data_IF_324233440899
#
_entry.id   IF_324233440899
#
_cell.length_a   1.000
_cell.length_b   1.000
_cell.length_c   1.000
_cell.angle_alpha   90.00
_cell.angle_beta   90.00
_cell.angle_gamma   90.00
#
_symmetry.space_group_name_H-M   'P 1'
#
loop_
_entity.id
_entity.type
_entity.pdbx_description
1 polymer ?
#
# COMPACT_ATOMS: atom_id res chain seq x y z
N UNK A 1 -65.38 -13.42 -25.61
CA UNK A 1 -64.40 -13.98 -26.55
C UNK A 1 -64.12 -12.63 -27.33
N UNK A 2 -62.52 -12.18 -27.06
CA UNK A 2 -61.80 -11.92 -27.92
C UNK A 2 -61.01 -11.12 -26.86
N UNK A 3 -60.18 -11.33 -26.34
CA UNK A 3 -58.85 -10.42 -25.61
C UNK A 3 -57.88 -10.26 -27.04
N UNK A 4 -57.96 -8.75 -27.25
CA UNK A 4 -56.90 -8.74 -28.60
C UNK A 4 -56.04 -8.70 -27.89
N UNK A 5 -54.82 -9.45 -28.17
CA UNK A 5 -53.38 -9.63 -28.02
C UNK A 5 -53.00 -8.20 -28.88
N UNK A 6 -51.57 -7.84 -27.97
CA UNK A 6 -51.14 -6.33 -28.56
C UNK A 6 -50.27 -6.59 -29.78
N UNK A 7 -50.34 -5.94 -30.53
CA UNK A 7 -49.70 -5.75 -32.14
C UNK A 7 -47.80 -6.09 -32.10
N UNK A 8 -47.45 -7.34 -32.77
CA UNK A 8 -46.12 -8.21 -32.38
C UNK A 8 -45.02 -7.20 -33.14
N UNK A 9 -44.67 -6.60 -31.58
CA UNK A 9 -43.63 -5.91 -32.20
C UNK A 9 -42.12 -6.59 -32.04
N UNK A 10 -41.11 -6.35 -33.31
CA UNK A 10 -39.89 -6.99 -33.39
C UNK A 10 -38.87 -7.28 -32.03
N UNK A 11 -38.32 -8.34 -31.88
CA UNK A 11 -37.86 -8.45 -30.49
C UNK A 11 -36.97 -7.65 -30.19
N UNK A 12 -36.72 -6.48 -31.07
CA UNK A 12 -35.38 -5.45 -30.71
C UNK A 12 -35.89 -4.07 -30.19
N UNK A 13 -37.34 -4.29 -30.22
CA UNK A 13 -37.73 -2.92 -30.21
C UNK A 13 -38.46 -2.80 -28.59
N UNK A 14 -38.72 -4.04 -28.58
CA UNK A 14 -39.53 -4.52 -27.27
C UNK A 14 -39.28 -3.59 -25.59
N UNK A 15 -38.17 -3.51 -25.62
CA UNK A 15 -37.70 -2.70 -24.05
C UNK A 15 -37.80 -1.19 -24.34
N UNK A 16 -38.19 -0.42 -25.93
CA UNK A 16 -38.42 1.15 -26.00
C UNK A 16 -39.93 0.86 -25.99
N UNK A 17 -40.47 0.16 -26.44
CA UNK A 17 -41.97 -0.24 -26.07
C UNK A 17 -42.43 0.02 -24.80
N UNK A 18 -42.23 -0.93 -24.01
CA UNK A 18 -42.49 -1.35 -22.51
C UNK A 18 -41.80 -0.28 -21.49
N UNK A 19 -40.98 0.85 -22.33
CA UNK A 19 -40.61 1.77 -21.68
C UNK A 19 -41.34 3.28 -21.73
N UNK A 20 -42.37 2.82 -23.12
CA UNK A 20 -43.21 3.88 -23.29
C UNK A 20 -44.59 3.82 -22.38
N UNK A 21 -44.94 2.52 -22.31
CA UNK A 21 -46.35 2.28 -21.72
C UNK A 21 -45.91 1.98 -19.97
N UNK A 22 -44.70 1.51 -19.56
CA UNK A 22 -44.44 1.84 -17.97
C UNK A 22 -44.36 3.00 -17.36
N UNK A 23 -44.36 4.43 -18.03
CA UNK A 23 -44.24 5.82 -18.03
C UNK A 23 -45.45 6.42 -17.29
N UNK A 24 -45.79 6.32 -16.12
CA UNK A 24 -47.06 7.12 -15.96
C UNK A 24 -47.11 8.25 -16.28
N UNK A 25 -48.33 8.82 -17.43
CA UNK A 25 -48.47 10.04 -17.91
C UNK A 25 -48.84 11.07 -17.44
N UNK A 26 -48.70 11.50 -16.06
CA UNK A 26 -47.71 12.24 -15.04
C UNK A 26 -46.75 12.97 -14.71
N UNK A 27 -45.90 11.76 -15.23
CA UNK A 27 -44.46 12.25 -15.10
C UNK A 27 -43.48 12.68 -16.17
N UNK A 28 -44.25 12.59 -17.45
CA UNK A 28 -43.83 13.21 -18.73
C UNK A 28 -44.15 15.04 -18.93
N UNK A 29 -45.12 15.50 -18.62
CA UNK A 29 -44.42 17.08 -18.30
C UNK A 29 -43.99 17.49 -16.92
N UNK A 30 -43.32 16.40 -16.05
CA UNK A 30 -42.92 17.54 -15.12
C UNK A 30 -41.05 17.52 -15.95
N UNK A 31 -39.83 16.92 -16.50
CA UNK A 31 -39.26 17.61 -16.55
C UNK A 31 -39.64 19.31 -17.18
N UNK A 32 -40.39 19.49 -18.31
CA UNK A 32 -40.92 20.50 -18.89
C UNK A 32 -41.65 21.46 -18.59
N UNK A 33 -41.94 21.32 -17.42
CA UNK A 33 -42.52 22.39 -16.59
C UNK A 33 -41.58 22.59 -15.93
N UNK A 34 -40.58 21.84 -15.10
CA UNK A 34 -39.97 22.57 -14.49
C UNK A 34 -38.65 23.20 -14.91
N UNK A 35 -38.20 22.92 -16.97
CA UNK A 35 -37.20 23.51 -17.09
C UNK A 35 -37.59 24.90 -17.73
N UNK A 36 -39.32 24.86 -18.02
CA UNK A 36 -39.83 26.10 -18.83
C UNK A 36 -39.86 27.05 -17.38
N UNK A 37 -40.03 26.52 -16.11
CA UNK A 37 -40.36 27.59 -15.08
C UNK A 37 -39.45 27.96 -14.52
N UNK A 38 -37.68 26.95 -14.61
CA UNK A 38 -36.69 27.74 -14.24
C UNK A 38 -36.32 28.39 -15.07
N UNK A 39 -36.41 27.97 -16.34
CA UNK A 39 -36.12 29.54 -17.45
C UNK A 39 -36.52 30.54 -17.30
N UNK A 40 -38.05 30.78 -17.17
CA UNK A 40 -38.51 31.82 -16.72
C UNK A 40 -38.15 32.62 -15.42
N UNK A 41 -37.83 32.02 -14.19
CA UNK A 41 -37.12 32.59 -12.83
C UNK A 41 -35.98 33.19 -13.71
N UNK A 42 -35.08 32.34 -14.46
CA UNK A 42 -33.86 32.13 -14.28
C UNK A 42 -33.60 33.77 -15.38
N UNK A 43 -34.69 34.26 -16.26
CA UNK A 43 -34.75 35.28 -16.79
C UNK A 43 -35.16 36.60 -16.20
N UNK A 44 -36.26 36.63 -15.04
CA UNK A 44 -36.76 37.41 -14.39
C UNK A 44 -35.55 37.97 -13.27
N UNK A 45 -34.96 37.11 -12.60
CA UNK A 45 -33.71 37.02 -11.63
C UNK A 45 -32.54 37.84 -12.66
N UNK A 46 -32.18 37.54 -13.94
CA UNK A 46 -31.47 38.43 -14.70
C UNK A 46 -31.54 39.80 -15.15
N UNK A 47 -32.63 40.17 -15.14
CA UNK A 47 -32.94 41.57 -15.51
C UNK A 47 -33.01 42.33 -14.53
N UNK A 48 -33.09 42.01 -13.03
CA UNK A 48 -32.13 42.19 -11.64
C UNK A 48 -30.79 41.97 -11.47
N UNK A 49 -30.31 41.33 -12.44
CA UNK A 49 -29.23 40.42 -11.86
C UNK A 49 -28.23 41.71 -10.61
N UNK A 50 -27.90 42.58 -10.82
CA UNK A 50 -27.29 43.77 -9.95
C UNK A 50 -27.83 44.16 -8.72
N UNK A 51 -28.83 44.22 -8.90
CA UNK A 51 -29.75 44.38 -7.20
C UNK A 51 -29.79 43.37 -6.40
N UNK A 52 -29.90 42.04 -6.93
CA UNK A 52 -29.96 40.64 -6.27
C UNK A 52 -28.83 40.32 -6.08
N UNK A 53 -28.04 40.28 -6.73
CA UNK A 53 -26.42 39.73 -6.60
C UNK A 53 -25.94 40.71 -5.17
N UNK A 54 -25.80 41.81 -5.50
CA UNK A 54 -25.52 42.67 -4.57
C UNK A 54 -25.93 42.17 -3.28
N UNK A 55 -27.42 42.13 -3.06
CA UNK A 55 -28.18 41.61 -1.86
C UNK A 55 -27.89 40.96 -1.52
N UNK A 56 -27.19 39.57 -2.13
CA UNK A 56 -27.12 38.32 -1.77
C UNK A 56 -25.65 38.28 -1.43
N UNK A 57 -24.82 38.94 -1.59
CA UNK A 57 -23.12 38.96 -1.84
C UNK A 57 -23.28 39.75 -0.03
N UNK A 58 -24.13 40.77 -0.07
CA UNK A 58 -23.93 41.89 1.05
C UNK A 58 -24.75 41.12 2.89
N UNK A 59 -25.43 39.65 2.55
CA UNK A 59 -25.67 38.75 3.50
C UNK A 59 -24.71 37.75 3.71
N UNK A 60 -24.45 37.50 5.02
CA UNK A 60 -23.42 36.47 5.84
C UNK A 60 -23.87 35.07 5.18
N UNK A 61 -25.42 35.06 4.93
CA UNK A 61 -25.84 33.51 4.49
C UNK A 61 -25.49 33.07 3.05
N UNK A 62 -25.69 34.20 2.08
CA UNK A 62 -25.42 34.22 1.04
C UNK A 62 -24.21 34.73 0.26
N UNK A 63 -23.14 35.19 1.21
CA UNK A 63 -21.76 35.49 0.89
C UNK A 63 -20.51 34.12 0.93
N UNK A 64 -21.70 33.62 2.15
CA UNK A 64 -20.64 32.02 2.30
C UNK A 64 -21.19 31.19 1.14
N UNK A 65 -22.50 31.22 0.91
CA UNK A 65 -22.80 30.42 0.00
C UNK A 65 -22.21 30.90 -1.90
N UNK A 66 -22.37 32.12 -1.52
CA UNK A 66 -21.04 32.15 -2.76
C UNK A 66 -19.85 32.18 -3.27
N UNK A 67 -18.94 32.17 -1.47
CA UNK A 67 -17.60 31.56 -1.46
C UNK A 67 -17.30 29.94 -1.57
N UNK A 68 -18.53 29.22 -0.78
CA UNK A 68 -18.84 27.95 -1.41
C UNK A 68 -19.21 27.28 -2.61
N UNK A 69 -19.53 27.76 -3.70
CA UNK A 69 -20.00 27.22 -4.37
C UNK A 69 -19.02 27.99 -5.30
N UNK A 70 -18.29 28.78 -5.84
CA UNK A 70 -17.39 29.33 -6.38
C UNK A 70 -15.47 28.77 -6.23
N UNK A 71 -15.82 28.57 -4.45
CA UNK A 71 -14.48 27.84 -4.77
C UNK A 71 -14.53 26.38 -4.96
N UNK A 72 -15.10 25.92 -5.74
CA UNK A 72 -15.66 24.52 -6.38
C UNK A 72 -15.55 23.45 -5.14
N UNK A 73 -16.67 23.43 -4.18
CA UNK A 73 -17.06 22.78 -3.29
C UNK A 73 -15.35 22.13 -2.17
N UNK A 74 -14.54 22.89 -2.28
CA UNK A 74 -13.00 22.48 -1.10
C UNK A 74 -12.60 20.92 -1.26
N UNK A 75 -13.16 20.20 -2.37
CA UNK A 75 -12.98 18.41 -2.53
C UNK A 75 -11.45 18.53 -2.12
N UNK A 76 -10.84 19.56 -3.23
CA UNK A 76 -9.11 19.54 -3.43
C UNK A 76 -8.67 20.10 -1.93
N UNK A 77 -8.79 20.61 -1.40
CA UNK A 77 -8.45 21.48 0.25
C UNK A 77 -8.34 20.59 1.40
N UNK A 78 -9.51 19.97 1.55
CA UNK A 78 -10.12 18.76 2.34
C UNK A 78 -9.26 17.76 2.22
N UNK A 79 -8.77 17.24 0.67
CA UNK A 79 -7.73 16.01 0.31
C UNK A 79 -6.25 16.21 0.60
N UNK A 80 -5.91 17.52 0.42
CA UNK A 80 -4.66 17.75 0.91
C UNK A 80 -4.50 17.91 2.05
N UNK A 81 -5.45 18.92 3.16
CA UNK A 81 -5.15 18.73 4.32
C UNK A 81 -4.87 17.71 5.29
N UNK A 82 -6.47 16.96 4.52
CA UNK A 82 -6.79 15.53 5.73
C UNK A 82 -5.36 14.14 4.87
N UNK A 83 -5.63 14.03 4.06
CA UNK A 83 -4.95 12.87 3.12
C UNK A 83 -2.86 13.40 2.99
N UNK A 84 -3.41 13.99 2.24
CA UNK A 84 -1.64 14.51 2.00
C UNK A 84 -0.63 14.96 2.83
N UNK A 85 -1.15 16.04 3.91
CA UNK A 85 -0.41 16.28 4.76
C UNK A 85 -0.03 15.22 5.73
N UNK A 86 -1.07 14.62 6.31
CA UNK A 86 -0.86 13.43 7.04
C UNK A 86 -0.04 11.87 6.70
N UNK A 87 -0.39 11.87 5.29
CA UNK A 87 0.74 10.39 4.49
C UNK A 87 2.24 11.26 4.65
N UNK A 88 2.51 12.44 4.17
CA UNK A 88 3.77 12.92 4.38
C UNK A 88 4.44 13.08 6.01
N UNK A 89 3.90 13.46 6.85
CA UNK A 89 4.09 13.10 7.88
C UNK A 89 4.06 12.07 8.53
N UNK A 90 3.86 11.27 8.45
CA UNK A 90 3.61 9.81 8.79
C UNK A 90 5.34 9.02 8.24
N UNK A 91 4.93 9.13 6.68
CA UNK A 91 6.25 8.44 5.96
C UNK A 91 7.52 9.48 6.45
N UNK A 92 7.95 10.71 6.83
CA UNK A 92 8.64 11.02 7.32
C UNK A 92 9.23 10.75 8.68
N UNK A 93 8.64 10.57 9.80
CA UNK A 93 8.47 10.33 10.65
C UNK A 93 8.60 8.45 11.30
N UNK A 94 7.82 7.89 10.48
CA UNK A 94 8.18 6.56 10.76
C UNK A 94 8.82 5.64 9.32
N UNK A 95 8.82 6.11 7.81
CA UNK A 95 9.93 5.10 6.89
C UNK A 95 11.73 6.15 7.22
N UNK A 96 11.25 7.22 7.72
CA UNK A 96 12.93 8.37 7.27
C UNK A 96 13.51 8.12 8.86
N UNK A 97 12.78 8.16 9.90
CA UNK A 97 13.52 8.28 11.27
C UNK A 97 14.19 6.50 11.99
N UNK A 98 12.81 5.74 11.98
CA UNK A 98 12.90 4.37 12.44
C UNK A 98 13.66 3.33 11.04
N UNK A 99 13.62 4.03 10.27
CA UNK A 99 14.54 3.05 8.93
C UNK A 99 15.79 3.12 8.74
N UNK A 100 16.09 4.87 8.58
CA UNK A 100 17.37 5.23 8.28
C UNK A 100 18.27 5.36 9.60
N UNK A 101 17.85 6.04 10.07
CA UNK A 101 18.65 6.52 11.97
C UNK A 101 18.75 4.92 12.92
N UNK A 102 17.49 4.48 12.86
CA UNK A 102 17.57 3.27 13.65
C UNK A 102 18.12 1.84 13.05
N UNK A 103 18.25 1.81 11.49
CA UNK A 103 18.93 1.02 11.15
C UNK A 103 20.39 0.74 10.79
N UNK A 104 20.67 2.04 11.22
CA UNK A 104 22.36 2.46 10.77
C UNK A 104 22.97 2.27 12.33
N UNK A 105 21.89 2.82 12.95
CA UNK A 105 22.52 3.15 14.96
C UNK A 105 22.32 1.39 15.45
N UNK A 106 21.60 0.37 14.57
CA UNK A 106 22.15 -0.83 14.88
C UNK A 106 22.98 -1.53 14.23
N UNK A 107 23.25 -1.34 13.10
CA UNK A 107 24.36 -1.94 12.06
C UNK A 107 25.76 -1.29 12.31
N UNK A 108 25.30 -0.09 13.35
CA UNK A 108 26.77 0.72 12.87
C UNK A 108 27.57 0.54 14.53
N UNK A 109 28.26 1.02 15.22
CA UNK A 109 29.65 0.41 16.44
C UNK A 109 29.01 0.44 17.52
N UNK A 110 27.61 1.20 17.24
CA UNK A 110 26.82 0.98 18.95
C UNK A 110 26.27 -0.43 18.94
N UNK A 111 25.44 -1.00 18.15
CA UNK A 111 24.85 -2.07 18.15
C UNK A 111 26.06 -3.81 17.73
N UNK A 112 27.30 -3.27 17.26
CA UNK A 112 28.67 -3.98 17.56
C UNK A 112 28.63 -3.87 18.58
N UNK A 113 29.22 -2.92 19.46
CA UNK A 113 29.75 -2.75 20.63
C UNK A 113 28.73 -3.48 21.77
N UNK A 114 27.44 -3.80 21.57
CA UNK A 114 26.27 -3.77 22.16
C UNK A 114 26.38 -5.65 21.85
N UNK A 115 26.61 -5.97 20.66
CA UNK A 115 26.56 -7.41 20.55
C UNK A 115 27.66 -8.30 20.98
N UNK A 116 28.84 -7.25 20.65
CA UNK A 116 30.53 -8.15 21.44
C UNK A 116 30.10 -7.84 22.98
N UNK A 117 29.71 -7.11 24.15
CA UNK A 117 29.49 -7.40 25.12
C UNK A 117 28.59 -8.05 25.42
N UNK A 118 27.35 -8.60 24.73
CA UNK A 118 27.02 -9.84 25.58
C UNK A 118 27.08 -11.03 24.94
N UNK A 119 28.05 -10.94 24.12
CA UNK A 119 28.59 -12.68 23.72
C UNK A 119 30.02 -12.88 24.73
N UNK A 120 30.54 -11.46 24.85
CA UNK A 120 31.65 -11.67 26.34
C UNK A 120 30.91 -12.36 27.45
N UNK A 121 29.60 -11.44 27.98
CA UNK A 121 29.04 -11.70 28.98
C UNK A 121 28.59 -13.28 29.27
N UNK A 122 28.40 -14.15 27.96
CA UNK A 122 27.68 -15.35 27.87
C UNK A 122 29.43 -16.33 27.25
N UNK A 123 30.36 -15.63 27.24
CA UNK A 123 31.34 -16.43 27.35
C UNK A 123 32.23 -16.54 28.66
N UNK A 124 32.34 -15.77 29.31
CA UNK A 124 32.23 -15.62 30.42
C UNK A 124 31.75 -16.64 31.47
N UNK A 125 30.12 -16.72 31.11
CA UNK A 125 29.64 -17.85 32.35
C UNK A 125 29.78 -19.10 31.76
N UNK A 126 30.53 -19.42 30.59
CA UNK A 126 31.02 -20.69 30.36
C UNK A 126 32.09 -21.07 30.65
N UNK A 127 32.87 -20.12 31.38
CA UNK A 127 33.76 -20.24 32.20
C UNK A 127 33.65 -21.36 33.86
N UNK A 128 33.42 -22.29 34.02
CA UNK A 128 32.59 -22.86 35.17
C UNK A 128 33.22 -22.26 36.28
N UNK A 129 34.99 -22.46 36.26
CA UNK A 129 35.88 -22.36 37.01
C UNK A 129 36.38 -23.97 37.18
N UNK A 130 35.65 -24.77 36.87
CA UNK A 130 36.10 -25.95 37.82
C UNK A 130 37.10 -26.79 36.72
N UNK A 131 38.35 -27.44 37.25
CA UNK A 131 38.77 -28.30 36.31
C UNK A 131 38.69 -29.31 35.79
N UNK A 132 37.73 -29.94 35.99
CA UNK A 132 37.18 -31.46 35.19
C UNK A 132 36.32 -30.71 33.91
N UNK A 133 35.85 -29.54 34.19
CA UNK A 133 35.25 -29.50 32.59
C UNK A 133 36.67 -28.76 31.64
N UNK A 134 37.62 -28.24 32.65
CA UNK A 134 38.58 -28.15 31.14
C UNK A 134 39.60 -29.11 30.99
N UNK A 135 39.52 -29.92 31.64
CA UNK A 135 40.11 -31.68 31.33
C UNK A 135 39.00 -32.45 30.11
N UNK A 136 37.94 -32.12 30.30
CA UNK A 136 36.75 -32.49 29.43
C UNK A 136 37.11 -32.05 28.27
N UNK A 137 37.10 -30.52 28.37
CA UNK A 137 37.62 -29.20 26.88
C UNK A 137 38.14 -29.78 26.43
N UNK A 138 39.57 -30.41 26.98
CA UNK A 138 40.56 -30.29 26.35
C UNK A 138 40.83 -31.67 25.38
N UNK A 139 40.08 -33.12 26.28
CA UNK A 139 40.03 -34.40 25.46
C UNK A 139 39.15 -34.19 24.32
N UNK A 140 38.11 -33.23 24.54
CA UNK A 140 37.02 -33.60 23.16
C UNK A 140 37.84 -32.18 22.45
N UNK A 141 38.63 -31.42 22.81
CA UNK A 141 39.57 -30.49 21.58
C UNK A 141 40.29 -31.27 20.82
N UNK A 142 41.08 -31.97 21.38
CA UNK A 142 41.85 -33.06 20.85
C UNK A 142 40.89 -34.10 19.65
N UNK A 143 40.08 -34.94 20.40
CA UNK A 143 39.43 -35.52 19.21
C UNK A 143 38.94 -34.84 18.17
N UNK A 144 38.24 -33.85 18.47
CA UNK A 144 37.69 -33.11 17.59
C UNK A 144 38.55 -32.67 16.44
N UNK A 145 40.00 -32.35 16.78
CA UNK A 145 41.19 -32.07 16.10
C UNK A 145 41.44 -33.08 15.21
N UNK A 146 41.89 -34.07 15.71
CA UNK A 146 42.28 -35.06 15.12
C UNK A 146 41.08 -35.57 13.84
N UNK A 147 39.94 -35.70 14.31
CA UNK A 147 38.49 -36.23 13.49
C UNK A 147 38.36 -35.31 12.33
N UNK A 148 38.87 -33.79 12.42
CA UNK A 148 38.64 -32.58 11.53
C UNK A 148 39.94 -33.18 10.48
N UNK A 149 40.99 -33.51 11.13
CA UNK A 149 42.41 -33.69 10.36
C UNK A 149 42.29 -34.68 9.53
N UNK A 150 41.42 -35.71 10.07
CA UNK A 150 41.10 -36.92 9.35
C UNK A 150 40.20 -36.57 8.03
N UNK A 151 38.97 -35.32 8.38
CA UNK A 151 38.26 -35.39 7.48
C UNK A 151 38.60 -34.37 7.05
N UNK A 152 39.77 -33.80 6.75
CA UNK A 152 40.47 -32.79 5.47
C UNK A 152 40.87 -33.79 4.54
N UNK A 153 41.45 -35.15 4.94
CA UNK A 153 41.77 -35.99 3.69
C UNK A 153 40.50 -36.14 2.70
N UNK A 154 39.38 -36.22 2.83
CA UNK A 154 38.45 -36.95 2.04
C UNK A 154 37.31 -35.55 1.17
N UNK A 155 38.43 -34.22 1.83
CA UNK A 155 37.58 -32.89 1.14
C UNK A 155 38.86 -32.84 0.29
N UNK A 156 39.85 -33.25 0.56
CA UNK A 156 41.40 -32.77 -0.24
C UNK A 156 41.16 -33.15 -1.85
N UNK A 157 40.54 -34.28 -2.28
CA UNK A 157 40.42 -34.39 -3.76
C UNK A 157 38.93 -33.42 -4.54
N UNK A 158 38.51 -32.91 -3.68
CA UNK A 158 37.29 -31.88 -4.08
C UNK A 158 37.91 -30.53 -4.17
N UNK A 159 39.12 -30.33 -3.29
CA UNK A 159 39.75 -28.73 -3.35
C UNK A 159 40.84 -28.73 -4.07
N UNK A 160 41.68 -30.02 -4.19
CA UNK A 160 42.50 -29.86 -5.42
C UNK A 160 41.81 -30.71 -7.15
N UNK A 161 41.97 -29.16 -7.71
CA UNK A 161 41.93 -28.89 -9.07
C UNK A 161 42.68 -30.69 -9.81
N UNK A 162 43.46 -30.66 -9.67
CA UNK A 162 44.68 -31.67 -9.99
C UNK A 162 44.34 -33.28 -9.83
N UNK A 163 43.42 -33.54 -8.98
CA UNK A 163 43.44 -34.84 -8.14
C UNK A 163 41.86 -34.87 -8.64
N UNK A 164 41.20 -34.21 -9.03
CA UNK A 164 40.27 -34.11 -9.27
C UNK A 164 39.99 -34.17 -11.43
N UNK A 165 40.73 -33.92 -11.92
CA UNK A 165 41.25 -34.04 -13.48
C UNK A 165 41.80 -35.45 -13.74
N UNK A 166 43.03 -36.13 -12.74
CA UNK A 166 42.79 -37.46 -13.14
C UNK A 166 42.21 -38.00 -12.94
N UNK A 167 40.93 -38.58 -11.33
CA UNK A 167 39.64 -39.03 -11.67
C UNK A 167 38.85 -39.10 -13.06
N UNK A 168 38.49 -37.15 -13.43
CA UNK A 168 37.60 -37.53 -14.25
C UNK A 168 38.18 -38.39 -15.83
N UNK A 169 39.93 -38.55 -15.71
CA UNK A 169 40.69 -38.45 -16.96
C UNK A 169 40.41 -40.24 -17.03
N UNK A 170 40.78 -40.84 -16.29
CA UNK A 170 40.79 -42.57 -15.83
C UNK A 170 38.97 -43.18 -15.66
N UNK A 171 38.09 -42.55 -15.72
CA UNK A 171 36.59 -42.46 -15.56
C UNK A 171 36.58 -42.86 -17.31
N UNK A 172 37.34 -42.37 -18.33
CA UNK A 172 37.22 -42.16 -19.48
C UNK A 172 37.82 -43.57 -20.64
N UNK A 173 38.83 -44.02 -19.55
CA UNK A 173 39.52 -45.01 -20.30
C UNK A 173 38.60 -46.18 -19.90
N UNK A 174 38.87 -47.02 -21.43
CA UNK A 174 37.60 -47.97 -20.95
C UNK A 174 38.12 -49.30 -20.06
#
# INVERSE_FOLDING_TARGET
>A
NSRANPPSVPPKNEILAESEFAAPTITEPIPILSSTLGAFVAYNVNLVADQFQRAFETSTSGNRLHCFLNKRWFPDQVFNDFIACQIVRFGYEVSFEASDKGAIEILGPYGISYTFLQLAKRMSQLQSGFVYHYAFAMLLGLTIFVTFSRMWDLISPWVDNRSSFISIVSSFSP
#
